data_IF_098391131384
#
_entry.id   IF_098391131384
#
_cell.length_a   1.000
_cell.length_b   1.000
_cell.length_c   1.000
_cell.angle_alpha   90.00
_cell.angle_beta   90.00
_cell.angle_gamma   90.00
#
_symmetry.space_group_name_H-M   'P 1'
#
loop_
_entity.id
_entity.type
_entity.pdbx_description
1 polymer ?
#
# COMPACT_ATOMS: atom_id res chain seq x y z
N UNK A 1 11.18 8.36 52.56
CA UNK A 1 12.18 8.01 51.33
C UNK A 1 11.64 8.35 49.96
N UNK A 2 11.59 9.50 49.43
CA UNK A 2 11.38 9.89 48.34
C UNK A 2 11.59 9.17 46.71
N UNK A 3 10.54 8.49 46.07
CA UNK A 3 10.83 8.53 44.93
C UNK A 3 11.15 9.21 44.25
N UNK A 4 12.13 9.74 43.23
CA UNK A 4 12.17 10.60 42.27
C UNK A 4 10.93 10.08 40.82
N UNK A 5 10.19 11.05 40.56
CA UNK A 5 9.27 10.59 39.20
C UNK A 5 10.27 11.39 38.41
N UNK A 6 10.82 10.41 37.63
CA UNK A 6 11.27 10.61 35.89
C UNK A 6 10.14 11.24 34.93
N UNK A 7 10.08 12.26 34.08
CA UNK A 7 9.54 12.36 33.76
C UNK A 7 10.14 12.50 32.22
N UNK A 8 9.65 11.71 31.17
CA UNK A 8 10.26 11.02 30.07
C UNK A 8 9.93 12.46 29.37
N UNK A 9 10.43 13.22 28.90
CA UNK A 9 10.52 14.33 27.50
C UNK A 9 9.90 13.35 26.66
N UNK A 10 8.55 13.07 26.19
CA UNK A 10 8.01 13.54 25.03
C UNK A 10 8.91 14.21 24.04
N UNK A 11 9.43 14.07 23.58
CA UNK A 11 9.55 14.59 22.03
C UNK A 11 8.14 15.71 21.20
N UNK A 12 7.97 16.80 21.41
CA UNK A 12 6.94 17.05 20.87
C UNK A 12 7.01 16.87 19.05
N UNK A 13 5.99 15.86 18.67
CA UNK A 13 5.99 15.95 16.87
C UNK A 13 4.96 17.24 16.56
N UNK A 14 5.65 17.76 16.33
CA UNK A 14 5.03 19.17 15.64
C UNK A 14 3.96 18.83 14.59
N UNK A 15 2.39 19.11 14.73
CA UNK A 15 1.86 19.13 13.58
C UNK A 15 1.74 20.38 13.58
N UNK A 16 1.44 21.09 12.28
CA UNK A 16 1.18 22.51 11.88
C UNK A 16 -0.33 22.38 11.65
N UNK A 17 -0.67 23.17 12.41
CA UNK A 17 -2.17 23.04 12.11
C UNK A 17 -2.10 24.71 11.69
N UNK A 18 -3.55 24.34 11.04
CA UNK A 18 -3.79 26.13 10.17
C UNK A 18 -4.27 27.11 11.04
N UNK A 19 -3.14 27.81 11.50
CA UNK A 19 -3.65 29.28 11.47
C UNK A 19 -1.99 29.64 12.18
N UNK A 20 -1.53 31.20 11.63
CA UNK A 20 -0.43 31.39 11.85
C UNK A 20 -0.11 31.88 12.78
N UNK A 21 1.67 31.76 12.88
CA UNK A 21 2.80 32.98 13.43
C UNK A 21 4.05 32.21 13.19
N UNK A 22 4.84 33.11 12.49
CA UNK A 22 5.95 32.56 12.21
C UNK A 22 7.07 32.88 13.26
N UNK A 23 7.81 32.13 14.20
CA UNK A 23 9.17 32.70 14.54
C UNK A 23 10.38 32.06 13.85
N UNK A 24 10.98 32.99 13.79
CA UNK A 24 12.20 32.58 13.33
C UNK A 24 13.14 32.92 14.42
N UNK A 25 14.29 31.58 14.44
CA UNK A 25 15.71 32.05 15.16
C UNK A 25 16.49 31.87 13.73
N UNK A 26 17.30 32.75 13.44
CA UNK A 26 18.33 32.36 12.47
C UNK A 26 19.51 31.89 13.67
N UNK A 27 20.79 30.74 13.17
CA UNK A 27 21.70 30.54 14.00
C UNK A 27 22.55 30.47 12.68
N UNK A 28 23.49 31.50 12.80
CA UNK A 28 24.78 31.29 11.60
C UNK A 28 25.50 30.27 12.74
N UNK A 29 26.44 29.00 11.36
CA UNK A 29 27.37 28.49 11.95
C UNK A 29 28.15 28.79 10.94
N UNK A 30 29.38 29.31 11.67
CA UNK A 30 31.23 29.53 10.68
C UNK A 30 31.30 28.24 9.85
N UNK A 31 31.36 28.60 8.36
CA UNK A 31 32.40 27.73 7.45
C UNK A 31 33.85 27.74 8.08
N UNK A 32 34.67 26.87 7.91
CA UNK A 32 36.35 26.51 7.96
C UNK A 32 36.79 25.82 7.26
N UNK A 33 37.38 26.04 5.54
CA UNK A 33 38.03 25.61 5.01
C UNK A 33 39.15 24.90 5.36
N UNK A 34 39.42 23.46 5.06
CA UNK A 34 40.34 23.42 4.83
C UNK A 34 40.93 22.52 3.63
N UNK A 35 42.27 22.29 3.02
CA UNK A 35 42.52 21.80 1.69
C UNK A 35 42.47 20.36 1.61
N UNK A 36 42.76 19.94 0.48
CA UNK A 36 43.53 18.50 -0.51
C UNK A 36 42.61 17.60 -0.65
N UNK A 37 42.62 16.66 -1.45
CA UNK A 37 43.24 16.31 -2.22
C UNK A 37 42.80 15.37 -3.14
N UNK A 38 42.94 15.55 -4.52
CA UNK A 38 42.38 14.65 -5.85
C UNK A 38 42.92 13.28 -5.53
N UNK A 39 41.66 12.26 -6.17
CA UNK A 39 41.59 10.95 -6.41
C UNK A 39 41.21 10.54 -7.75
N UNK A 40 41.01 10.73 -9.13
CA UNK A 40 40.44 10.39 -9.73
C UNK A 40 40.00 8.85 -9.97
N UNK A 41 38.65 8.41 -9.68
CA UNK A 41 38.72 6.73 -10.02
C UNK A 41 37.28 7.53 -11.12
N UNK A 42 38.10 6.35 -12.29
CA UNK A 42 36.88 6.95 -13.67
C UNK A 42 35.83 6.54 -12.85
N UNK A 43 34.24 6.76 -13.59
CA UNK A 43 33.05 6.65 -13.66
C UNK A 43 33.02 5.74 -15.64
N UNK A 44 32.81 4.93 -15.02
CA UNK A 44 31.29 4.11 -16.18
C UNK A 44 30.39 5.24 -16.32
N UNK A 45 30.13 5.34 -17.52
CA UNK A 45 28.78 5.83 -17.67
C UNK A 45 28.04 4.42 -18.52
N UNK A 46 27.08 4.42 -17.98
CA UNK A 46 26.13 3.32 -18.58
C UNK A 46 25.34 4.74 -18.50
N UNK A 47 25.27 4.16 -19.86
CA UNK A 47 24.40 4.59 -20.73
C UNK A 47 22.95 4.05 -20.81
N UNK A 48 21.92 4.50 -20.38
CA UNK A 48 20.60 4.53 -20.30
C UNK A 48 19.91 4.52 -21.21
N UNK A 49 19.65 3.69 -22.39
CA UNK A 49 19.06 3.40 -23.94
C UNK A 49 17.93 2.74 -23.64
N UNK A 50 17.21 2.66 -23.27
CA UNK A 50 15.73 3.33 -24.34
C UNK A 50 15.02 3.94 -23.35
N UNK A 51 14.93 5.31 -24.17
CA UNK A 51 13.56 6.47 -23.76
C UNK A 51 12.63 5.89 -24.79
N UNK A 52 11.73 5.33 -23.93
CA UNK A 52 10.38 5.20 -24.61
C UNK A 52 9.36 6.68 -24.01
N UNK A 53 8.63 6.96 -24.89
CA UNK A 53 7.60 8.24 -24.98
C UNK A 53 7.78 8.41 -23.58
N UNK A 54 8.36 9.75 -23.41
CA UNK A 54 8.26 10.54 -22.32
C UNK A 54 6.89 10.61 -22.04
N UNK A 55 5.78 9.61 -21.46
CA UNK A 55 4.40 10.01 -20.72
C UNK A 55 4.32 10.62 -19.35
N UNK A 56 3.92 11.41 -19.09
CA UNK A 56 4.00 12.12 -17.95
C UNK A 56 3.14 11.71 -16.86
N UNK A 57 3.11 10.43 -16.55
CA UNK A 57 1.93 9.67 -15.37
C UNK A 57 2.24 9.94 -14.69
N UNK A 58 1.67 10.38 -13.37
CA UNK A 58 1.66 10.72 -11.74
C UNK A 58 0.75 9.78 -11.30
N UNK A 59 1.47 9.46 -10.15
CA UNK A 59 0.12 8.58 -9.00
C UNK A 59 -0.72 9.74 -8.69
N UNK A 60 -1.90 8.74 -9.23
CA UNK A 60 -3.41 9.02 -8.44
C UNK A 60 -3.59 8.39 -7.36
N UNK A 61 -4.58 9.23 -6.49
CA UNK A 61 -5.28 8.96 -5.38
C UNK A 61 -7.04 8.64 -5.98
N UNK A 62 -7.61 7.68 -5.49
CA UNK A 62 -8.70 7.12 -5.94
C UNK A 62 -10.18 7.71 -4.77
N UNK A 63 -10.26 8.50 -5.26
CA UNK A 63 -11.45 9.48 -4.49
C UNK A 63 -12.71 8.55 -4.09
N UNK A 64 -13.78 8.74 -3.24
CA UNK A 64 -14.75 7.91 -2.57
C UNK A 64 -15.66 7.80 -3.69
N UNK A 65 -16.49 6.73 -4.16
CA UNK A 65 -16.70 6.53 -5.08
C UNK A 65 -18.14 7.39 -5.03
N UNK A 66 -18.80 8.04 -6.43
CA UNK A 66 -19.85 8.82 -6.15
C UNK A 66 -20.85 7.46 -7.12
N UNK A 67 -22.02 7.29 -6.25
CA UNK A 67 -23.68 6.89 -6.60
C UNK A 67 -24.49 7.28 -7.40
N UNK A 68 -24.62 7.42 -8.71
CA UNK A 68 -25.40 7.96 -9.56
C UNK A 68 -26.47 6.95 -10.48
N UNK A 69 -27.69 7.10 -10.39
CA UNK A 69 -28.31 6.22 -10.98
C UNK A 69 -27.76 4.24 -11.09
N UNK A 70 -27.65 3.97 -9.69
CA UNK A 70 -27.12 2.83 -9.82
C UNK A 70 -25.77 2.42 -10.48
N UNK A 71 -24.97 3.16 -10.80
CA UNK A 71 -23.88 2.98 -11.28
C UNK A 71 -22.74 3.29 -10.40
N UNK A 72 -21.43 2.97 -10.20
CA UNK A 72 -20.51 3.57 -9.62
C UNK A 72 -19.04 4.14 -10.07
N UNK A 73 -18.97 5.50 -9.99
CA UNK A 73 -18.32 6.37 -10.97
C UNK A 73 -17.08 6.09 -9.64
N UNK A 74 -15.55 5.98 -10.18
CA UNK A 74 -14.33 5.80 -9.51
C UNK A 74 -13.88 7.68 -10.21
N UNK A 75 -13.47 8.36 -9.18
CA UNK A 75 -12.65 9.81 -9.50
C UNK A 75 -11.26 9.48 -9.14
N UNK A 76 -10.37 9.89 -9.26
CA UNK A 76 -8.98 10.23 -8.66
C UNK A 76 -8.59 11.70 -8.87
N UNK A 77 -7.39 11.65 -7.57
CA UNK A 77 -6.74 13.26 -7.66
C UNK A 77 -5.73 12.83 -7.61
N UNK A 78 -5.04 13.73 -9.15
CA UNK A 78 -3.60 13.86 -9.35
C UNK A 78 -2.70 14.59 -8.06
N UNK A 79 -1.75 14.26 -7.99
CA UNK A 79 -0.89 14.38 -6.86
C UNK A 79 -0.54 15.88 -7.80
N UNK A 80 0.75 15.92 -8.83
CA UNK A 80 0.98 16.99 -9.20
C UNK A 80 0.35 18.55 -9.69
N UNK A 81 -1.26 18.01 -10.25
CA UNK A 81 -1.86 18.47 -11.66
C UNK A 81 -3.01 18.96 -10.49
N UNK A 82 -2.89 18.58 -9.26
CA UNK A 82 -3.92 19.10 -7.55
C UNK A 82 -5.23 19.38 -8.70
N UNK A 83 -5.90 18.41 -9.47
CA UNK A 83 -7.16 18.25 -10.50
C UNK A 83 -7.70 16.80 -10.06
N UNK A 84 -8.68 16.78 -10.06
CA UNK A 84 -9.87 15.78 -10.19
C UNK A 84 -9.55 15.08 -11.74
N UNK A 85 -9.71 13.76 -11.62
CA UNK A 85 -9.70 13.19 -13.18
C UNK A 85 -10.86 11.85 -12.86
N UNK A 86 -11.78 12.40 -14.31
CA UNK A 86 -13.00 11.60 -14.43
C UNK A 86 -12.43 10.31 -15.62
N UNK A 87 -12.51 9.52 -15.19
CA UNK A 87 -12.50 8.78 -16.19
C UNK A 87 -13.81 7.93 -16.76
N UNK A 88 -13.85 8.33 -18.13
CA UNK A 88 -15.36 7.99 -18.81
C UNK A 88 -15.76 6.76 -18.64
N UNK A 89 -16.98 6.25 -17.78
CA UNK A 89 -17.07 5.17 -17.91
C UNK A 89 -17.23 4.36 -19.16
N UNK A 90 -16.89 2.95 -19.69
CA UNK A 90 -17.28 2.30 -20.51
C UNK A 90 -18.38 1.64 -21.00
N UNK A 91 -19.14 1.19 -21.84
CA UNK A 91 -20.03 0.39 -22.04
C UNK A 91 -19.58 -1.06 -21.83
N UNK A 92 -20.64 -1.04 -20.52
CA UNK A 92 -21.13 -2.47 -19.60
C UNK A 92 -20.12 -2.72 -18.67
N UNK A 93 -19.17 -1.41 -17.72
CA UNK A 93 -19.14 -1.94 -16.71
C UNK A 93 -20.05 -0.43 -15.80
N UNK A 94 -21.30 -0.13 -16.58
CA UNK A 94 -22.44 0.30 -15.96
C UNK A 94 -23.43 -0.21 -15.18
N UNK A 95 -23.72 -1.56 -15.12
CA UNK A 95 -24.08 -2.50 -14.15
C UNK A 95 -23.25 -3.03 -12.93
N UNK A 96 -21.86 -2.86 -12.78
CA UNK A 96 -21.20 -3.41 -11.72
C UNK A 96 -21.88 -2.00 -10.54
N UNK A 97 -23.25 -2.60 -10.11
CA UNK A 97 -23.20 -1.92 -8.26
C UNK A 97 -22.41 -2.54 -7.11
N UNK A 98 -21.64 -1.53 -6.29
CA UNK A 98 -20.69 -1.87 -5.05
C UNK A 98 -20.18 -2.51 -5.49
N UNK A 99 -19.07 -2.51 -6.52
CA UNK A 99 -18.04 -3.18 -7.39
C UNK A 99 -16.62 -2.96 -5.60
N UNK A 100 -16.43 -3.73 -4.40
CA UNK A 100 -14.69 -3.01 -3.63
C UNK A 100 -13.61 -3.50 -4.87
N UNK A 101 -12.68 -2.70 -4.95
CA UNK A 101 -11.83 -2.32 -5.32
C UNK A 101 -10.72 -3.41 -4.62
N UNK A 102 -10.16 -4.32 -5.09
CA UNK A 102 -9.13 -5.02 -4.23
C UNK A 102 -7.67 -4.98 -5.17
N UNK A 103 -7.10 -4.10 -6.18
CA UNK A 103 -6.37 -3.96 -6.96
C UNK A 103 -6.16 -2.78 -7.58
N UNK A 104 -4.49 -2.43 -7.56
CA UNK A 104 -4.21 -1.83 -8.49
C UNK A 104 -3.05 -1.80 -9.07
N UNK A 105 -2.60 -2.13 -10.22
CA UNK A 105 -1.20 -2.58 -10.51
C UNK A 105 -1.09 -2.60 -12.23
N UNK A 106 -0.22 -1.99 -12.61
CA UNK A 106 0.07 -1.60 -14.46
C UNK A 106 -0.91 -1.12 -14.97
N UNK A 107 -1.92 0.08 -14.35
CA UNK A 107 -2.94 1.33 -15.29
C UNK A 107 -4.19 0.57 -15.02
N UNK A 108 -3.91 -0.66 -14.53
CA UNK A 108 -5.14 -1.75 -14.06
C UNK A 108 -6.18 -1.42 -12.75
N UNK A 109 -7.49 -1.76 -12.20
CA UNK A 109 -7.82 -1.76 -11.26
C UNK A 109 -8.56 -2.96 -11.05
N UNK A 110 -8.50 -3.97 -9.96
CA UNK A 110 -9.28 -5.38 -9.88
C UNK A 110 -10.42 -4.94 -9.00
N UNK A 111 -11.43 -4.73 -9.54
CA UNK A 111 -12.89 -4.65 -9.28
C UNK A 111 -13.70 -5.58 -9.07
N UNK A 112 -13.41 -6.35 -7.74
CA UNK A 112 -14.85 -7.41 -7.07
C UNK A 112 -16.18 -6.96 -7.33
N UNK A 113 -17.26 -7.65 -7.79
CA UNK A 113 -18.84 -7.51 -7.96
C UNK A 113 -19.33 -8.50 -6.33
N UNK A 114 -19.62 -7.64 -6.04
CA UNK A 114 -20.11 -8.65 -4.44
C UNK A 114 -21.75 -9.10 -5.21
N UNK A 115 -21.98 -9.26 -6.21
CA UNK A 115 -22.84 -10.09 -6.54
C UNK A 115 -23.32 -11.68 -7.55
N UNK A 116 -21.98 -11.24 -7.70
CA UNK A 116 -21.54 -12.60 -9.14
C UNK A 116 -20.14 -12.83 -8.50
N UNK A 117 -19.34 -12.43 -6.99
CA UNK A 117 -18.20 -12.85 -6.91
C UNK A 117 -17.00 -13.24 -8.21
N UNK A 118 -17.26 -12.35 -9.42
CA UNK A 118 -16.25 -11.98 -10.31
C UNK A 118 -15.68 -11.11 -10.10
N UNK A 119 -14.70 -11.04 -10.50
CA UNK A 119 -13.06 -10.16 -10.57
C UNK A 119 -13.57 -9.59 -12.02
N UNK A 120 -13.17 -7.83 -12.47
CA UNK A 120 -13.29 -7.42 -13.75
C UNK A 120 -11.91 -6.47 -13.44
N UNK A 121 -11.31 -7.03 -14.37
CA UNK A 121 -9.71 -5.98 -14.72
C UNK A 121 -10.28 -5.15 -15.38
N UNK A 122 -9.92 -3.07 -14.93
CA UNK A 122 -10.72 -2.49 -15.94
C UNK A 122 -9.52 -1.59 -15.88
N UNK A 123 -9.02 -1.15 -17.21
CA UNK A 123 -7.99 0.35 -17.19
C UNK A 123 -8.91 1.27 -17.29
N UNK A 124 -8.92 2.62 -16.73
CA UNK A 124 -9.33 3.93 -16.81
C UNK A 124 -8.91 4.64 -17.76
N UNK A 125 -7.57 4.04 -18.21
CA UNK A 125 -7.33 5.03 -19.37
C UNK A 125 -7.36 4.87 -21.03
N UNK A 126 -7.69 3.39 -20.84
CA UNK A 126 -8.16 2.54 -22.21
C UNK A 126 -9.16 2.30 -22.51
N UNK A 127 -10.14 2.40 -21.03
CA UNK A 127 -11.12 2.00 -20.84
C UNK A 127 -11.68 0.39 -21.52
N UNK A 128 -10.58 -0.58 -21.56
CA UNK A 128 -10.75 -1.78 -21.87
C UNK A 128 -11.06 -2.45 -20.44
N UNK A 129 -11.64 -3.96 -20.24
CA UNK A 129 -12.04 -4.36 -19.09
C UNK A 129 -11.69 -6.06 -19.74
N UNK A 130 -11.27 -6.87 -18.91
CA UNK A 130 -11.00 -8.38 -18.96
C UNK A 130 -11.50 -9.04 -17.70
N UNK A 131 -12.62 -9.71 -18.02
CA UNK A 131 -13.09 -10.78 -16.57
C UNK A 131 -11.98 -11.71 -16.90
N UNK A 132 -12.28 -11.90 -15.06
CA UNK A 132 -11.29 -13.25 -14.11
C UNK A 132 -12.06 -14.08 -14.18
N UNK A 133 -11.60 -15.77 -13.57
CA UNK A 133 -12.11 -16.47 -13.50
C UNK A 133 -12.83 -16.30 -11.89
N UNK A 134 -14.11 -16.81 -12.17
CA UNK A 134 -14.56 -16.20 -10.72
C UNK A 134 -14.20 -16.79 -9.99
N UNK A 135 -14.40 -16.38 -8.39
CA UNK A 135 -13.94 -17.31 -7.01
C UNK A 135 -15.10 -17.95 -6.86
N UNK A 136 -16.06 -17.80 -6.90
CA UNK A 136 -16.86 -19.05 -6.19
C UNK A 136 -16.55 -20.42 -6.17
N UNK A 137 -15.26 -20.69 -6.85
CA UNK A 137 -15.04 -21.99 -6.61
C UNK A 137 -14.01 -22.53 -6.17
N UNK A 138 -12.96 -21.54 -5.71
CA UNK A 138 -11.71 -21.39 -4.55
C UNK A 138 -12.04 -22.47 -3.84
N UNK A 139 -11.31 -23.87 -3.87
CA UNK A 139 -11.73 -24.74 -2.45
C UNK A 139 -10.56 -23.46 -1.36
N UNK A 140 -11.59 -23.85 0.39
CA UNK A 140 -10.83 -23.68 1.18
C UNK A 140 -9.51 -24.56 1.16
N UNK A 141 -8.55 -23.67 2.17
CA UNK A 141 -7.33 -24.38 2.47
C UNK A 141 -7.65 -25.13 3.83
N UNK A 142 -7.61 -26.82 3.38
CA UNK A 142 -7.62 -27.90 4.45
C UNK A 142 -7.81 -27.28 5.83
N UNK A 143 -8.58 -27.55 6.49
CA UNK A 143 -8.51 -26.94 7.63
C UNK A 143 -8.99 -25.52 8.33
N UNK A 144 -9.23 -24.66 7.12
CA UNK A 144 -9.64 -23.74 7.37
C UNK A 144 -11.15 -23.56 7.99
N UNK A 145 -10.97 -22.57 9.08
CA UNK A 145 -12.64 -22.82 10.10
C UNK A 145 -13.04 -21.71 9.49
N UNK A 146 -14.04 -22.10 8.22
CA UNK A 146 -15.24 -20.89 7.78
C UNK A 146 -16.43 -20.83 8.31
N UNK A 147 -16.55 -19.59 9.33
CA UNK A 147 -17.71 -19.34 10.15
C UNK A 147 -18.71 -19.71 9.21
N UNK A 148 -19.82 -20.28 10.00
CA UNK A 148 -21.27 -20.37 9.21
C UNK A 148 -21.39 -19.26 8.47
N UNK A 149 -21.31 -17.84 9.18
CA UNK A 149 -22.04 -16.50 9.08
C UNK A 149 -20.49 -15.84 7.64
N UNK A 150 -19.74 -16.62 7.08
CA UNK A 150 -19.05 -15.85 5.69
C UNK A 150 -19.97 -15.96 5.00
N UNK A 151 -20.52 -15.39 4.82
CA UNK A 151 -21.26 -15.25 3.14
C UNK A 151 -21.04 -14.45 2.23
N UNK A 152 -19.81 -13.58 2.55
CA UNK A 152 -18.98 -12.70 1.76
C UNK A 152 -17.66 -13.58 1.29
N UNK A 153 -17.36 -13.78 0.20
CA UNK A 153 -15.59 -14.21 0.27
C UNK A 153 -14.82 -13.00 -0.21
N UNK A 154 -14.13 -12.65 0.94
CA UNK A 154 -13.26 -11.42 1.28
C UNK A 154 -11.67 -11.90 0.08
N UNK A 155 -11.68 -11.26 -0.66
CA UNK A 155 -10.22 -11.58 -1.19
C UNK A 155 -9.22 -10.01 -1.01
N UNK A 156 -8.71 -10.21 -0.06
CA UNK A 156 -7.42 -9.53 0.09
C UNK A 156 -6.79 -8.36 -0.53
N UNK A 157 -6.35 -9.08 -1.54
CA UNK A 157 -5.48 -8.02 -2.02
C UNK A 157 -5.17 -9.08 -3.97
N UNK A 158 -5.54 -8.22 -5.00
CA UNK A 158 -5.08 -9.19 -6.04
C UNK A 158 -3.64 -8.02 -6.93
N UNK A 159 -2.71 -8.28 -7.66
CA UNK A 159 -1.93 -7.74 -8.17
C UNK A 159 -1.59 -8.27 -9.42
N UNK A 160 -1.15 -7.97 -10.31
CA UNK A 160 -0.06 -7.98 -12.06
C UNK A 160 0.89 -8.20 -11.99
N UNK A 161 1.49 -9.22 -12.39
CA UNK A 161 2.80 -9.66 -12.95
C UNK A 161 3.03 -7.88 -13.92
N UNK A 162 2.48 -7.73 -15.15
CA UNK A 162 2.66 -7.10 -16.12
C UNK A 162 1.26 -6.41 -16.58
N UNK A 163 1.15 -5.68 -17.35
CA UNK A 163 -0.33 -5.12 -18.05
C UNK A 163 -0.61 -6.57 -19.04
N UNK A 164 -1.65 -7.03 -18.71
CA UNK A 164 -2.31 -7.98 -19.68
C UNK A 164 -2.46 -7.48 -21.21
N UNK A 165 -2.73 -6.41 -21.34
CA UNK A 165 -2.06 -6.07 -23.06
C UNK A 165 -0.80 -6.06 -23.52
N UNK A 166 0.09 -6.12 -22.72
CA UNK A 166 1.54 -6.25 -23.04
C UNK A 166 2.08 -7.35 -23.02
N UNK A 167 1.35 -8.72 -22.30
CA UNK A 167 1.78 -9.91 -22.41
C UNK A 167 0.80 -10.82 -21.95
N UNK A 168 -0.23 -11.12 -22.62
CA UNK A 168 -1.79 -11.40 -22.71
C UNK A 168 -0.86 -13.64 -22.20
N UNK A 169 0.49 -13.90 -22.43
CA UNK A 169 0.59 -15.32 -22.10
C UNK A 169 0.95 -15.09 -20.81
N UNK A 170 2.10 -14.56 -20.56
CA UNK A 170 2.83 -14.33 -19.29
C UNK A 170 2.59 -13.52 -18.17
N UNK A 171 1.44 -12.85 -18.44
CA UNK A 171 0.61 -12.07 -16.87
C UNK A 171 0.05 -12.78 -16.32
N UNK A 172 0.24 -12.81 -15.23
CA UNK A 172 -0.20 -13.63 -14.15
C UNK A 172 -0.74 -13.07 -12.81
N UNK A 173 -2.32 -12.79 -12.56
CA UNK A 173 -2.68 -12.11 -11.43
C UNK A 173 -2.69 -13.39 -10.65
N UNK A 174 -2.25 -13.08 -9.24
CA UNK A 174 -2.29 -13.38 -8.12
C UNK A 174 -3.25 -12.63 -7.14
N UNK A 175 -4.09 -13.41 -6.40
CA UNK A 175 -4.90 -13.26 -5.38
C UNK A 175 -4.47 -13.77 -4.14
N UNK A 176 -4.59 -13.10 -2.84
CA UNK A 176 -4.60 -13.59 -1.42
C UNK A 176 -6.07 -13.90 -1.21
N UNK A 177 -6.61 -14.62 -1.17
CA UNK A 177 -7.99 -15.04 -0.69
C UNK A 177 -8.04 -15.28 1.10
N UNK A 178 -8.84 -14.05 1.93
CA UNK A 178 -8.81 -13.65 2.94
C UNK A 178 -9.80 -14.91 3.51
N UNK A 179 -10.62 -15.45 2.92
CA UNK A 179 -11.29 -16.57 3.57
C UNK A 179 -10.72 -18.13 3.88
N UNK A 180 -9.65 -18.31 2.85
CA UNK A 180 -9.13 -19.23 2.53
C UNK A 180 -7.65 -19.62 3.42
N UNK A 181 -7.71 -18.18 2.89
CA UNK A 181 -5.91 -17.58 3.68
C UNK A 181 -5.11 -18.68 2.78
N UNK A 182 -5.25 -18.64 1.24
CA UNK A 182 -4.82 -19.36 0.36
C UNK A 182 -4.50 -18.01 -1.04
N UNK A 183 -3.28 -18.30 -1.22
CA UNK A 183 -3.19 -17.98 -2.58
C UNK A 183 -3.61 -18.92 -4.28
N UNK A 184 -3.75 -17.45 -5.12
CA UNK A 184 -4.31 -18.47 -6.18
C UNK A 184 -3.75 -17.57 -7.06
N UNK A 185 -3.78 -18.13 -8.60
CA UNK A 185 -3.17 -17.43 -9.74
C UNK A 185 -4.04 -17.75 -10.73
N UNK A 186 -4.37 -16.75 -11.32
CA UNK A 186 -4.18 -17.26 -13.40
C UNK A 186 -3.67 -16.33 -14.18
N UNK A 187 -4.08 -16.68 -15.39
CA UNK A 187 -3.51 -15.78 -16.38
C UNK A 187 -4.73 -15.44 -17.19
N UNK A 188 -4.72 -13.96 -17.51
CA UNK A 188 -5.70 -13.01 -16.99
C UNK A 188 -7.18 -13.12 -18.30
N UNK A 189 -6.30 -13.30 -19.39
CA UNK A 189 -6.97 -13.84 -21.03
C UNK A 189 -7.40 -14.94 -21.47
N UNK A 190 -7.09 -16.17 -20.75
CA UNK A 190 -6.31 -17.38 -21.00
C UNK A 190 -7.24 -18.57 -20.37
N UNK A 191 -6.89 -17.72 -18.50
CA UNK A 191 -7.15 -19.01 -17.88
C UNK A 191 -8.95 -18.74 -17.54
N UNK A 192 -9.78 -19.84 -17.65
CA UNK A 192 -11.01 -20.25 -16.88
C UNK A 192 -11.15 -20.73 -15.70
N UNK A 193 -10.13 -20.95 -14.80
CA UNK A 193 -10.59 -21.14 -12.95
C UNK A 193 -8.75 -20.76 -12.93
N UNK A 194 -9.22 -20.43 -11.44
CA UNK A 194 -7.86 -20.10 -10.61
C UNK A 194 -7.24 -21.60 -10.15
N UNK A 195 -6.15 -21.37 -10.34
CA UNK A 195 -5.06 -22.44 -10.29
C UNK A 195 -4.53 -21.96 -8.87
N UNK A 196 -5.05 -23.24 -7.17
CA UNK A 196 -5.03 -22.82 -6.18
C UNK A 196 -3.65 -23.17 -5.96
N UNK A 197 -2.62 -22.21 -5.24
CA UNK A 197 -1.30 -22.53 -4.63
C UNK A 197 -1.50 -23.15 -3.21
N UNK A 198 -1.15 -24.76 -2.75
CA UNK A 198 -1.49 -25.11 -1.43
C UNK A 198 -0.05 -25.46 -1.01
N UNK A 199 0.54 -24.63 -0.10
CA UNK A 199 2.17 -25.01 0.36
C UNK A 199 1.80 -25.96 1.64
N UNK A 200 1.50 -26.90 1.66
CA UNK A 200 1.66 -28.22 2.40
C UNK A 200 2.28 -28.14 3.58
N UNK A 201 3.93 -27.41 3.10
CA UNK A 201 5.07 -27.87 3.84
C UNK A 201 5.37 -26.66 4.63
N UNK A 202 4.96 -25.66 4.39
CA UNK A 202 4.40 -24.40 5.51
C UNK A 202 3.44 -23.51 5.33
N UNK A 203 1.84 -23.99 5.73
CA UNK A 203 0.69 -23.49 5.81
C UNK A 203 1.25 -22.05 6.16
N UNK A 204 0.62 -21.04 6.22
CA UNK A 204 0.81 -19.34 6.38
C UNK A 204 -0.47 -18.62 5.82
N UNK A 205 -0.40 -17.59 6.72
CA UNK A 205 -1.49 -16.55 6.21
C UNK A 205 -0.76 -15.27 5.49
N UNK A 206 -1.21 -15.43 4.49
CA UNK A 206 -0.74 -14.34 3.47
C UNK A 206 -1.17 -13.23 3.69
N UNK A 207 -0.52 -12.26 4.39
CA UNK A 207 -1.02 -10.65 4.19
C UNK A 207 -0.50 -9.46 3.26
N UNK A 208 0.42 -9.59 2.75
CA UNK A 208 0.04 -8.95 1.30
C UNK A 208 1.73 -10.00 0.07
N UNK A 209 1.15 -8.95 -0.99
CA UNK A 209 2.36 -9.41 -2.18
C UNK A 209 2.48 -8.89 -2.94
N UNK A 210 3.67 -8.64 -3.85
CA UNK A 210 4.40 -7.65 -5.09
C UNK A 210 4.54 -8.77 -5.93
N UNK A 211 5.24 -8.31 -6.94
CA UNK A 211 6.37 -8.93 -8.23
C UNK A 211 6.86 -8.16 -8.50
N UNK A 212 8.65 -8.79 -8.73
CA UNK A 212 9.52 -8.39 -9.10
C UNK A 212 9.96 -8.45 -10.79
N UNK A 213 9.30 -7.65 -11.47
CA UNK A 213 9.74 -7.50 -12.77
C UNK A 213 11.27 -7.87 -13.37
N UNK A 214 12.08 -7.14 -12.46
CA UNK A 214 14.06 -7.40 -12.25
C UNK A 214 13.70 -9.14 -11.99
N UNK A 215 13.21 -9.83 -11.13
CA UNK A 215 14.09 -11.05 -10.90
C UNK A 215 12.83 -11.88 -11.15
N UNK A 216 11.72 -11.75 -12.15
CA UNK A 216 10.57 -12.31 -12.72
C UNK A 216 9.59 -13.30 -11.35
N UNK A 217 9.66 -12.89 -10.20
CA UNK A 217 9.47 -13.46 -9.38
C UNK A 217 8.08 -12.44 -8.19
N UNK A 218 7.44 -13.72 -7.55
CA UNK A 218 6.43 -13.00 -6.61
C UNK A 218 6.70 -13.28 -5.20
N UNK A 219 7.05 -12.23 -4.79
CA UNK A 219 7.06 -11.93 -3.48
C UNK A 219 5.91 -11.74 -2.44
N UNK A 220 5.86 -12.81 -1.18
CA UNK A 220 4.72 -12.81 -0.36
C UNK A 220 4.75 -12.66 0.98
N UNK A 221 4.33 -12.00 1.65
CA UNK A 221 4.53 -11.93 2.98
C UNK A 221 3.54 -12.57 3.63
N UNK A 222 3.81 -13.04 4.62
CA UNK A 222 2.96 -14.12 5.85
C UNK A 222 2.61 -13.49 6.91
N UNK A 223 1.99 -13.72 7.87
CA UNK A 223 1.68 -13.36 9.42
C UNK A 223 2.44 -13.89 10.16
N UNK A 224 3.56 -14.93 10.26
CA UNK A 224 4.44 -14.97 10.54
C UNK A 224 5.73 -14.70 10.38
N UNK A 225 5.82 -13.60 9.92
CA UNK A 225 6.93 -12.47 9.41
C UNK A 225 8.28 -13.08 8.65
N UNK A 226 7.71 -14.27 7.71
CA UNK A 226 8.22 -14.69 6.58
C UNK A 226 7.84 -13.93 5.09
N UNK A 227 9.19 -13.96 4.30
CA UNK A 227 9.00 -13.47 2.64
C UNK A 227 8.97 -14.67 2.33
N UNK A 228 7.95 -15.27 1.06
CA UNK A 228 8.13 -16.38 0.25
C UNK A 228 8.29 -15.83 -1.36
N UNK A 229 9.36 -16.53 -2.06
CA UNK A 229 8.94 -16.16 -3.09
C UNK A 229 8.71 -17.20 -3.72
N UNK A 230 7.85 -16.69 -5.15
CA UNK A 230 7.53 -17.83 -5.71
C UNK A 230 7.43 -17.60 -7.35
N UNK A 231 7.63 -18.69 -7.89
CA UNK A 231 7.44 -18.95 -9.58
C UNK A 231 6.27 -19.46 -9.98
N UNK A 232 5.86 -18.40 -10.43
CA UNK A 232 4.47 -18.61 -11.13
C UNK A 232 3.96 -18.87 -12.84
N UNK A 233 5.90 -19.06 -13.08
CA UNK A 233 5.72 -18.84 -15.03
C UNK A 233 5.02 -20.29 -15.57
N UNK A 234 4.92 -21.41 -14.47
CA UNK A 234 4.38 -22.63 -15.13
C UNK A 234 3.60 -22.79 -14.34
N UNK A 235 1.76 -22.60 -15.26
CA UNK A 235 0.13 -22.50 -14.43
C UNK A 235 0.07 -23.92 -13.97
N UNK A 236 0.81 -24.60 -14.44
CA UNK A 236 0.60 -26.66 -13.75
C UNK A 236 1.41 -26.89 -12.21
N UNK A 237 2.72 -26.18 -12.26
CA UNK A 237 3.53 -26.60 -11.28
C UNK A 237 4.00 -24.89 -10.65
N UNK A 238 3.04 -24.57 -9.52
CA UNK A 238 3.84 -23.41 -9.04
C UNK A 238 4.98 -23.58 -7.90
N UNK A 239 6.25 -23.00 -7.98
CA UNK A 239 7.33 -23.08 -7.30
C UNK A 239 7.57 -22.25 -6.04
N UNK A 240 7.59 -22.60 -4.86
CA UNK A 240 8.41 -21.94 -3.98
C UNK A 240 9.97 -22.10 -4.09
N UNK A 241 10.32 -20.84 -4.27
CA UNK A 241 11.98 -20.85 -4.33
C UNK A 241 12.69 -20.32 -3.06
N UNK A 242 12.23 -19.24 -2.43
CA UNK A 242 12.52 -19.32 -0.82
C UNK A 242 11.55 -18.82 -0.19
N UNK A 243 12.49 -19.45 1.16
CA UNK A 243 11.51 -18.51 2.65
C UNK A 243 12.34 -17.89 3.46
N UNK A 244 11.80 -16.60 3.46
CA UNK A 244 12.89 -15.86 4.48
C UNK A 244 12.15 -15.23 5.64
N UNK A 245 13.22 -15.31 6.88
CA UNK A 245 12.44 -14.43 7.80
C UNK A 245 13.40 -13.19 8.51
N UNK A 246 12.11 -12.35 8.84
CA UNK A 246 12.58 -11.29 9.06
C UNK A 246 12.50 -10.93 10.31
N UNK A 247 13.32 -9.72 11.20
CA UNK A 247 12.75 -9.43 12.66
C UNK A 247 13.10 -7.83 12.70
N UNK A 248 12.34 -6.98 13.44
CA UNK A 248 12.69 -5.94 13.27
C UNK A 248 12.47 -5.27 15.02
N UNK A 249 12.19 -6.09 15.60
CA UNK A 249 12.35 -5.80 17.15
C UNK A 249 13.57 -5.32 17.51
N UNK A 250 13.58 -3.96 18.02
CA UNK A 250 14.64 -3.41 19.05
C UNK A 250 14.09 -3.71 20.81
N UNK A 251 14.79 -3.27 21.41
CA UNK A 251 14.29 -3.68 22.82
C UNK A 251 13.86 -2.68 23.46
N UNK A 252 13.43 -1.37 22.93
CA UNK A 252 12.36 -0.31 23.22
C UNK A 252 11.37 0.03 22.59
N UNK A 253 11.61 -0.96 21.91
CA UNK A 253 10.25 -1.13 20.76
C UNK A 253 9.08 -1.30 21.52
N UNK A 254 9.26 -2.86 21.79
CA UNK A 254 8.60 -3.29 22.79
C UNK A 254 8.02 -2.80 23.95
N UNK A 255 8.10 -1.96 24.44
CA UNK A 255 7.61 -0.78 25.38
C UNK A 255 6.04 -0.70 24.70
N UNK A 256 6.54 0.46 23.32
CA UNK A 256 5.74 1.07 22.76
C UNK A 256 4.14 0.30 21.98
N UNK A 257 5.04 -1.14 21.49
CA UNK A 257 4.07 -2.18 20.93
C UNK A 257 3.32 -2.35 21.62
N UNK A 258 3.17 -2.08 23.45
CA UNK A 258 1.86 -2.08 23.80
C UNK A 258 0.14 -1.66 23.79
N UNK A 259 0.73 -0.67 22.72
CA UNK A 259 0.29 0.56 22.41
C UNK A 259 -0.22 1.11 20.95
N UNK A 260 0.60 0.10 19.99
CA UNK A 260 1.12 0.65 18.97
C UNK A 260 0.03 -0.61 17.95
N UNK A 261 -0.22 -0.60 16.86
CA UNK A 261 -0.28 -1.42 15.53
C UNK A 261 0.44 -1.09 14.91
N UNK A 262 0.93 -2.28 14.36
CA UNK A 262 1.59 -2.60 12.86
C UNK A 262 1.54 -2.76 11.47
N UNK A 263 1.18 -2.06 10.24
CA UNK A 263 0.99 -2.94 9.04
C UNK A 263 2.27 -2.72 8.19
N UNK A 264 2.47 -3.66 7.41
CA UNK A 264 3.54 -3.77 6.72
C UNK A 264 3.16 -4.26 5.35
N UNK A 265 4.11 -3.56 4.01
CA UNK A 265 4.12 -3.30 2.73
C UNK A 265 5.18 -3.82 2.58
N UNK A 266 4.98 -4.71 1.18
CA UNK A 266 6.41 -4.82 0.58
C UNK A 266 6.41 -4.30 -0.34
N UNK A 267 7.41 -3.65 -0.95
CA UNK A 267 7.48 -2.56 -1.63
C UNK A 267 8.24 -2.50 -2.64
N UNK A 268 8.23 -2.83 -3.79
CA UNK A 268 9.41 -3.30 -5.26
C UNK A 268 9.44 -1.57 -6.02
N UNK A 269 10.81 -0.85 -5.04
CA UNK A 269 11.59 0.12 -5.16
C UNK A 269 12.73 -0.01 -6.76
N UNK A 270 12.67 0.31 -7.93
CA UNK A 270 13.76 0.06 -9.11
C UNK A 270 13.61 -1.41 -9.11
N UNK A 271 15.11 -1.29 -8.36
CA UNK A 271 15.59 -2.94 -8.43
C UNK A 271 15.92 -3.52 -7.37
N UNK A 272 15.15 -2.69 -6.02
CA UNK A 272 15.13 -3.31 -4.48
C UNK A 272 13.57 -3.99 -4.03
N UNK A 273 13.83 -4.51 -3.29
CA UNK A 273 12.83 -5.41 -2.78
C UNK A 273 13.03 -4.55 -0.88
N UNK A 274 11.22 -3.95 -0.79
CA UNK A 274 11.66 -3.56 0.86
C UNK A 274 9.76 -3.89 1.69
N UNK A 275 10.32 -4.02 2.79
CA UNK A 275 9.38 -4.12 4.02
C UNK A 275 9.56 -2.54 3.91
N UNK A 276 8.28 -2.17 4.38
CA UNK A 276 8.00 -1.02 4.59
C UNK A 276 6.75 -0.82 6.42
N UNK A 277 7.35 -0.58 7.46
CA UNK A 277 6.77 -1.15 8.47
C UNK A 277 5.96 0.72 8.58
N UNK A 278 4.21 0.49 9.00
CA UNK A 278 3.85 1.86 9.43
C UNK A 278 3.03 1.78 10.51
N UNK A 279 4.28 2.17 11.50
CA UNK A 279 3.25 2.26 12.58
C UNK A 279 1.84 2.84 13.14
N UNK A 280 0.75 2.49 13.69
CA UNK A 280 -0.44 3.14 13.96
C UNK A 280 -0.95 3.70 15.38
N UNK A 281 -1.16 3.88 15.55
CA UNK A 281 -1.67 4.58 17.10
C UNK A 281 -2.57 4.43 17.11
N UNK A 282 -3.47 3.53 18.00
CA UNK A 282 -5.01 3.08 18.34
C UNK A 282 -5.60 3.92 18.86
N UNK A 283 -5.79 5.21 20.14
CA UNK A 283 -6.46 6.01 20.72
C UNK A 283 -5.71 7.23 20.65
N UNK A 284 -6.50 8.55 19.63
CA UNK A 284 -5.81 9.54 19.38
C UNK A 284 -7.55 10.07 19.43
N UNK A 285 -7.60 11.46 19.65
CA UNK A 285 -8.56 12.10 20.28
C UNK A 285 -8.82 13.18 19.07
N UNK A 286 -9.84 13.61 18.84
CA UNK A 286 -10.29 14.55 17.80
C UNK A 286 -9.68 16.18 17.99
N UNK A 287 -8.67 16.15 18.95
CA UNK A 287 -7.69 17.28 18.99
C UNK A 287 -6.09 16.72 18.63
N UNK A 288 -5.72 15.95 18.40
CA UNK A 288 -4.74 14.68 18.41
C UNK A 288 -4.11 14.76 19.79
N UNK A 289 -4.51 14.45 20.95
CA UNK A 289 -4.39 14.13 22.46
C UNK A 289 -4.32 12.65 21.92
N UNK A 290 -3.88 11.76 22.89
CA UNK A 290 -3.02 10.88 23.19
C UNK A 290 -4.31 10.10 24.02
N UNK A 291 -4.82 9.16 24.24
CA UNK A 291 -5.66 8.84 25.06
C UNK A 291 -5.20 7.31 25.49
N UNK A 292 -5.03 7.44 27.34
CA UNK A 292 -4.24 6.46 27.59
C UNK A 292 -5.32 5.12 28.35
N UNK A 293 -6.62 5.50 27.91
CA UNK A 293 -7.86 4.90 28.96
C UNK A 293 -8.58 3.84 28.39
N UNK A 294 -9.04 2.39 28.49
CA UNK A 294 -9.98 1.83 27.32
C UNK A 294 -11.55 2.25 27.65
N UNK A 295 -11.32 3.37 28.11
CA UNK A 295 -13.01 3.55 28.52
C UNK A 295 -13.43 4.65 27.29
N UNK A 296 -12.57 5.11 26.69
CA UNK A 296 -12.90 6.17 25.39
C UNK A 296 -12.41 5.45 24.04
N UNK A 297 -12.52 4.22 23.58
CA UNK A 297 -12.08 3.38 23.02
C UNK A 297 -12.78 3.86 21.65
N UNK A 298 -14.16 3.85 21.98
CA UNK A 298 -15.55 4.22 21.15
C UNK A 298 -14.92 5.93 20.11
N UNK A 299 -14.54 6.64 20.71
CA UNK A 299 -13.84 7.90 19.73
C UNK A 299 -12.35 7.86 19.34
N UNK A 300 -12.16 7.12 19.60
CA UNK A 300 -10.22 6.93 18.97
C UNK A 300 -10.12 6.99 17.14
N UNK A 301 -9.11 7.66 17.42
CA UNK A 301 -8.52 7.60 15.34
C UNK A 301 -7.55 6.45 15.43
N UNK A 302 -7.54 5.63 14.92
CA UNK A 302 -6.09 5.00 14.13
C UNK A 302 -5.70 6.51 13.19
N UNK A 303 -4.39 6.03 13.62
CA UNK A 303 -3.25 7.24 12.84
C UNK A 303 -1.89 6.96 12.93
N UNK A 304 -1.37 7.02 11.35
CA UNK A 304 0.33 6.56 11.34
C UNK A 304 1.14 7.71 12.04
N UNK A 305 1.90 6.85 12.63
CA UNK A 305 2.69 7.94 13.20
C UNK A 305 4.40 8.26 12.75
N UNK A 306 4.66 7.24 12.58
CA UNK A 306 5.92 6.38 11.62
C UNK A 306 6.10 5.49 10.90
N UNK A 307 7.61 5.52 9.93
CA UNK A 307 7.78 4.54 9.06
C UNK A 307 9.05 3.72 9.65
N UNK A 308 9.57 2.55 9.43
CA UNK A 308 10.87 2.00 8.99
C UNK A 308 10.41 1.07 7.79
N UNK A 309 11.70 1.24 7.11
CA UNK A 309 12.28 -0.03 6.25
C UNK A 309 12.91 -0.44 6.22
N UNK A 310 12.72 -1.45 5.86
CA UNK A 310 13.87 -2.87 5.69
C UNK A 310 14.31 -3.19 4.21
N UNK A 311 15.36 -3.37 3.79
CA UNK A 311 15.60 -3.81 2.42
C UNK A 311 16.12 -5.41 2.67
N UNK A 312 15.35 -5.96 1.77
CA UNK A 312 15.81 -6.85 0.97
C UNK A 312 17.24 -7.28 0.44
N UNK A 313 17.70 -7.76 1.00
CA UNK A 313 19.09 -8.34 0.33
C UNK A 313 19.89 -10.28 0.40
N UNK A 314 19.36 -10.81 -1.06
CA UNK A 314 19.09 -12.42 -1.02
C UNK A 314 20.92 -12.65 -0.86
N UNK A 315 21.81 -12.22 -0.33
CA UNK A 315 23.16 -12.32 -0.64
C UNK A 315 23.45 -12.61 0.82
N UNK A 316 22.56 -12.45 2.03
CA UNK A 316 23.77 -11.93 3.36
C UNK A 316 22.05 -12.82 4.20
N UNK A 317 23.08 -13.49 5.57
CA UNK A 317 21.97 -14.61 6.30
C UNK A 317 21.29 -13.49 7.38
N UNK A 318 19.68 -13.72 6.84
CA UNK A 318 19.18 -12.72 8.00
C UNK A 318 18.73 -11.64 6.62
N UNK A 319 17.91 -12.00 5.73
CA UNK A 319 18.46 -11.16 4.33
C UNK A 319 17.44 -9.65 4.50
N UNK A 320 16.63 -9.07 5.60
CA UNK A 320 16.01 -8.08 5.50
C UNK A 320 16.95 -7.32 6.42
N UNK A 321 17.67 -5.91 6.06
CA UNK A 321 18.58 -4.70 7.07
C UNK A 321 17.43 -3.64 6.92
N UNK A 322 17.67 -3.08 8.05
CA UNK A 322 17.40 -1.77 8.00
C UNK A 322 18.46 -0.73 7.42
N UNK A 323 17.49 0.14 6.84
CA UNK A 323 18.28 1.08 6.03
C UNK A 323 17.45 2.66 6.82
N UNK A 324 18.96 3.42 6.57
CA UNK A 324 18.92 4.75 6.96
C UNK A 324 17.60 5.82 6.42
N UNK A 325 18.24 6.82 7.38
CA UNK A 325 16.62 7.75 6.62
C UNK A 325 17.31 8.54 5.05
N UNK A 326 18.71 8.95 4.53
CA UNK A 326 19.30 8.64 3.77
C UNK A 326 18.60 7.99 2.07
N UNK A 327 18.64 7.10 2.67
CA UNK A 327 18.37 5.53 1.96
C UNK A 327 17.68 6.01 0.66
N UNK A 328 15.71 6.38 1.09
CA UNK A 328 15.14 7.10 -0.07
C UNK A 328 15.96 7.66 -0.71
N UNK A 329 16.85 8.43 -0.41
CA UNK A 329 17.87 9.35 -2.13
C UNK A 329 17.12 9.83 -3.14
N UNK A 330 15.77 10.33 -2.74
CA UNK A 330 14.96 11.01 -3.69
C UNK A 330 13.33 10.30 -4.03
N UNK A 331 13.79 9.05 -3.62
CA UNK A 331 12.46 8.46 -3.85
C UNK A 331 11.67 8.84 -3.37
N UNK A 332 10.40 8.93 -3.98
CA UNK A 332 8.67 8.56 -2.96
C UNK A 332 7.71 7.22 -2.65
N UNK A 333 8.12 6.81 -2.00
CA UNK A 333 7.21 5.40 -1.67
C UNK A 333 5.23 5.60 -1.74
N UNK A 334 5.07 4.69 -2.51
CA UNK A 334 3.19 4.52 -2.58
C UNK A 334 2.75 3.30 -1.41
N UNK A 335 2.26 3.26 -0.63
CA UNK A 335 1.66 2.26 0.26
C UNK A 335 -0.13 2.33 0.63
N UNK A 336 -0.57 1.49 0.78
CA UNK A 336 -2.11 1.44 0.96
C UNK A 336 -2.56 -0.49 0.83
N UNK A 337 -3.91 -0.19 1.62
CA UNK A 337 -4.23 -1.57 1.98
C UNK A 337 -4.40 -2.62 0.76
N UNK A 338 -4.98 -2.76 -0.24
CA UNK A 338 -4.80 -2.97 -1.53
C UNK A 338 -4.25 -2.66 -2.93
N UNK A 339 -3.44 -1.52 -2.77
CA UNK A 339 -2.75 -1.29 -3.58
C UNK A 339 -1.17 -2.04 -3.83
N UNK A 340 -1.33 -2.35 -5.28
CA UNK A 340 0.67 -2.83 -5.23
C UNK A 340 1.44 -1.35 -4.77
N UNK A 341 1.92 -1.72 -3.92
CA UNK A 341 2.25 -0.75 -3.56
C UNK A 341 3.88 -0.29 -4.15
N UNK A 342 4.50 0.68 -4.51
CA UNK A 342 5.57 1.08 -5.21
C UNK A 342 6.38 2.39 -5.31
N UNK A 343 7.75 2.43 -5.77
CA UNK A 343 7.90 3.80 -5.65
C UNK A 343 8.72 4.30 -7.10
N UNK A 344 8.78 5.45 -6.70
CA UNK A 344 9.07 6.31 -8.03
C UNK A 344 10.26 7.46 -7.80
N UNK A 345 11.42 7.70 -8.66
CA UNK A 345 11.70 8.81 -8.20
C UNK A 345 11.43 10.11 -8.66
N UNK A 346 11.41 11.20 -7.13
CA UNK A 346 10.56 12.86 -7.75
C UNK A 346 11.53 13.27 -8.63
N UNK A 347 10.89 14.04 -9.07
CA UNK A 347 11.19 14.78 -9.70
C UNK A 347 10.15 15.97 -10.13
N UNK A 348 10.64 17.51 -10.73
CA UNK A 348 9.52 18.32 -10.90
C UNK A 348 8.08 17.90 -11.54
N UNK A 349 8.43 17.14 -12.76
CA UNK A 349 7.80 16.39 -13.80
C UNK A 349 6.11 16.23 -13.13
N UNK A 350 6.96 15.27 -11.77
CA UNK A 350 5.59 14.86 -11.64
C UNK A 350 5.02 15.15 -9.95
N UNK A 351 5.30 16.30 -9.60
CA UNK A 351 5.30 17.07 -8.52
C UNK A 351 5.31 16.15 -7.26
N UNK A 352 5.88 14.72 -7.15
CA UNK A 352 6.11 13.81 -5.51
C UNK A 352 7.14 14.29 -5.01
N UNK A 353 7.16 14.33 -3.81
CA UNK A 353 8.17 14.85 -2.68
C UNK A 353 8.99 14.07 -2.35
N UNK A 354 10.36 14.47 -2.65
CA UNK A 354 11.27 13.22 -2.52
C UNK A 354 11.44 12.92 -0.95
N UNK A 355 12.40 11.43 -0.68
CA UNK A 355 12.24 11.01 0.17
C UNK A 355 10.61 10.82 1.30
N UNK A 356 9.54 10.79 0.34
CA UNK A 356 8.65 10.61 1.37
C UNK A 356 7.78 9.48 0.94
N UNK A 357 6.82 9.04 2.07
CA UNK A 357 6.15 8.15 1.76
C UNK A 357 4.71 8.65 1.93
N UNK A 358 3.95 8.08 0.91
CA UNK A 358 2.28 8.59 0.63
C UNK A 358 2.06 7.27 1.07
N UNK A 359 1.03 7.50 1.81
CA UNK A 359 0.05 6.27 2.75
C UNK A 359 -1.16 6.71 2.56
N UNK A 360 -1.99 5.41 2.45
CA UNK A 360 -3.66 5.51 2.51
C UNK A 360 -4.17 4.84 4.19
N UNK A 361 -5.41 4.57 4.36
CA UNK A 361 -5.75 4.21 5.42
C UNK A 361 -5.11 2.35 5.15
N UNK A 362 -4.81 1.93 6.52
CA UNK A 362 -4.62 0.79 6.61
C UNK A 362 -5.89 -0.31 7.81
N UNK A 363 -6.52 0.54 8.51
CA UNK A 363 -7.38 0.32 8.89
C UNK A 363 -8.72 -0.63 7.82
N UNK A 364 -8.56 -1.82 8.21
CA UNK A 364 -9.74 -3.00 6.87
C UNK A 364 -10.85 -2.20 6.94
N UNK A 365 -11.43 -2.35 6.07
CA UNK A 365 -13.22 -2.57 5.30
C UNK A 365 -13.97 -2.83 6.43
N UNK A 366 -14.18 -2.84 7.82
CA UNK A 366 -14.58 -3.21 9.07
C UNK A 366 -16.32 -2.50 9.10
N UNK A 367 -16.31 -1.99 8.01
CA UNK A 367 -18.25 -1.21 7.85
C UNK A 367 -19.10 -2.05 7.39
N UNK A 368 -19.16 -3.18 6.89
CA UNK A 368 -19.96 -3.97 6.49
C UNK A 368 -20.62 -5.78 7.55
N UNK A 369 -19.76 -5.73 8.54
CA UNK A 369 -20.42 -6.13 9.44
C UNK A 369 -21.76 -5.59 10.17
N UNK A 370 -22.78 -6.04 10.04
CA UNK A 370 -23.77 -6.09 10.87
C UNK A 370 -24.00 -4.97 12.44
N UNK A 371 -22.95 -4.20 12.44
CA UNK A 371 -22.95 -3.46 13.72
C UNK A 371 -24.45 -1.84 13.45
N UNK A 372 -24.77 -2.03 14.46
CA UNK A 372 -26.19 -0.47 14.63
C UNK A 372 -25.36 -0.02 14.00
N UNK A 373 -26.36 1.10 13.44
CA UNK A 373 -26.53 2.48 13.08
C UNK A 373 -25.31 3.88 13.88
N UNK A 374 -24.99 2.79 14.97
CA UNK A 374 -24.13 3.80 16.21
C UNK A 374 -23.10 3.63 16.12
N UNK A 375 -22.49 2.66 15.36
CA UNK A 375 -20.28 2.31 15.96
C UNK A 375 -20.32 2.98 14.66
N UNK A 376 -20.23 4.45 14.44
CA UNK A 376 -19.47 5.56 13.79
C UNK A 376 -17.68 5.25 13.96
N UNK A 377 -17.59 4.12 13.84
CA UNK A 377 -15.72 3.90 13.73
C UNK A 377 -15.21 5.19 12.57
N UNK A 378 -14.28 5.96 13.08
CA UNK A 378 -14.03 7.01 12.52
C UNK A 378 -12.51 6.48 11.08
N UNK A 379 -12.78 4.74 11.05
CA UNK A 379 -12.26 4.80 9.87
C UNK A 379 -11.65 4.73 8.70
N UNK A 380 -10.95 4.80 7.87
CA UNK A 380 -10.90 5.50 6.55
C UNK A 380 -10.22 7.12 6.43
N UNK A 381 -9.65 7.76 7.67
CA UNK A 381 -9.11 8.88 7.70
C UNK A 381 -7.80 9.18 7.58
N UNK A 382 -7.13 7.98 8.07
CA UNK A 382 -5.51 8.04 8.22
C UNK A 382 -4.80 8.14 7.04
N UNK A 383 -4.68 8.96 5.84
CA UNK A 383 -3.54 8.84 4.81
C UNK A 383 -3.36 10.02 4.83
N UNK A 384 -1.52 10.14 4.24
CA UNK A 384 -0.83 11.15 3.82
C UNK A 384 0.26 11.14 3.37
N UNK A 385 0.82 12.34 3.87
CA UNK A 385 2.16 11.80 3.58
C UNK A 385 2.66 12.01 4.08
N UNK A 386 4.47 10.93 4.94
CA UNK A 386 5.32 10.65 5.23
C UNK A 386 6.68 11.41 5.22
N UNK A 387 7.30 12.15 5.51
CA UNK A 387 8.49 12.64 5.04
C UNK A 387 9.74 12.11 6.60
N UNK A 388 10.23 10.85 5.29
CA UNK A 388 11.30 9.97 6.17
C UNK A 388 12.37 10.54 6.34
N UNK A 389 13.33 12.02 5.94
CA UNK A 389 14.27 12.66 6.30
C UNK A 389 13.75 13.14 7.91
N UNK A 390 12.80 14.20 7.83
CA UNK A 390 12.29 14.92 8.97
C UNK A 390 11.74 14.23 10.06
N UNK A 391 11.17 13.06 9.59
CA UNK A 391 10.04 12.07 10.79
C UNK A 391 8.58 12.68 10.73
N UNK A 392 8.44 13.49 9.69
CA UNK A 392 7.32 13.68 9.93
C UNK A 392 5.99 13.54 9.01
N UNK A 393 4.65 13.86 9.70
CA UNK A 393 3.41 13.40 9.10
C UNK A 393 2.58 14.45 8.45
N UNK A 394 2.38 15.46 7.11
CA UNK A 394 1.38 15.46 7.07
C UNK A 394 0.34 14.96 5.89
N UNK A 395 -0.85 15.94 6.00
CA UNK A 395 -1.75 16.06 4.85
C UNK A 395 -1.97 16.63 3.70
N UNK A 396 -2.69 16.38 2.53
CA UNK A 396 -2.79 16.59 1.34
C UNK A 396 -3.72 17.89 1.80
N UNK A 397 -2.94 19.20 1.25
CA UNK A 397 -3.98 20.38 1.54
C UNK A 397 -5.00 20.52 0.72
N UNK A 398 -4.63 20.27 -0.31
CA UNK A 398 -5.82 20.33 -1.61
C UNK A 398 -7.14 19.21 -1.60
N UNK A 399 -6.83 18.14 -1.26
CA UNK A 399 -7.29 16.88 -1.36
C UNK A 399 -8.65 16.88 -0.86
N UNK A 400 -9.91 16.96 -2.09
CA UNK A 400 -11.07 17.68 -1.73
C UNK A 400 -12.20 16.64 -1.06
N UNK A 401 -12.12 17.06 0.39
CA UNK A 401 -12.92 16.42 1.43
C UNK A 401 -13.55 17.36 2.32
N UNK A 402 -14.81 17.63 1.97
CA UNK A 402 -15.60 18.22 2.74
C UNK A 402 -16.14 17.30 4.18
N UNK A 403 -16.20 17.91 5.31
CA UNK A 403 -16.67 17.04 6.61
C UNK A 403 -17.28 16.09 6.56
N UNK A 404 -18.47 15.96 5.52
CA UNK A 404 -19.17 14.66 5.27
C UNK A 404 -19.11 13.89 4.36
N UNK A 405 -18.60 13.82 3.44
CA UNK A 405 -17.65 12.93 2.82
C UNK A 405 -16.55 11.71 3.29
N UNK A 406 -16.11 12.77 4.42
CA UNK A 406 -14.96 12.14 5.53
C UNK A 406 -15.58 11.15 6.23
N UNK A 407 -17.30 10.72 6.24
CA UNK A 407 -18.06 9.89 6.77
C UNK A 407 -18.20 8.76 6.28
N UNK A 408 -17.98 8.75 4.85
CA UNK A 408 -18.52 7.64 3.74
C UNK A 408 -17.20 7.38 2.84
N UNK A 409 -16.04 7.41 3.24
CA UNK A 409 -15.06 7.08 2.56
C UNK A 409 -14.97 5.65 2.72
N UNK A 410 -16.08 4.61 2.08
CA UNK A 410 -15.74 3.01 1.83
C UNK A 410 -16.17 2.98 0.16
N UNK A 411 -15.25 2.55 -0.42
CA UNK A 411 -14.06 1.57 -0.31
C UNK A 411 -13.23 2.51 0.55
N UNK A 412 -11.65 2.03 0.75
CA UNK A 412 -10.55 3.15 1.24
C UNK A 412 -9.88 3.87 0.39
N UNK A 413 -9.29 4.76 0.32
CA UNK A 413 -8.29 5.43 -0.94
C UNK A 413 -7.56 4.34 -1.59
N UNK A 414 -7.49 4.41 -2.69
CA UNK A 414 -6.32 3.52 -3.36
C UNK A 414 -5.30 4.51 -4.18
N UNK A 415 -4.11 3.97 -4.21
CA UNK A 415 -3.14 4.06 -5.20
C UNK A 415 -3.52 3.82 -6.61
N UNK A 416 -3.45 4.18 -7.61
CA UNK A 416 -3.88 4.62 -8.69
C UNK A 416 -2.63 4.41 -9.71
N UNK A 417 -1.40 4.12 -10.63
CA UNK A 417 -0.50 4.14 -11.51
C UNK A 417 -0.78 4.06 -12.68
N UNK A 418 -1.48 5.30 -13.47
CA UNK A 418 -1.61 5.10 -14.59
C UNK A 418 -0.35 4.47 -15.63
N UNK A 419 -0.74 4.02 -16.44
CA UNK A 419 -0.12 3.11 -17.38
C UNK A 419 -0.45 3.60 -19.42
N UNK A 420 0.46 3.58 -19.80
CA UNK A 420 -0.29 4.27 -21.30
C UNK A 420 -0.84 3.02 -21.36
N UNK A 421 -1.77 3.42 -22.57
CA UNK A 421 -2.66 2.04 -23.42
C UNK A 421 -1.96 2.51 -25.07
N UNK A 422 -1.39 1.22 -24.84
CA UNK A 422 -0.26 0.69 -26.29
C UNK A 422 -1.27 1.35 -27.55
#
# INVERSE_FOLDING_TARGET
MAFSSSSLLLRSISRKGIFGSSFNYCILGKQSARSGSTWLKRRAVCTATTASRNQKFSPWLMLPPEFESGTTNYKFFSIPENKIQTPIPSDGISNLRLTCCRGSSHGWLALLSPINDHFVLYNPISRNHINLPSVVNLAPYPGAHLSSDTTWRDVDKLILSSSPEEDEENCRALIINGCSNALAFCCPMRSKEWTVILDEEDPAWYEDCVYSARLKLFFVRTNDRKVQTWDLTDLSSPKRIRVEKYDYFTSVERLLWVKSDTKEHLVVAGKDLLLVIQYIFLSVGPDSSCFYNVKDIDKSREMTIRFEILKYDPTTKGNFKHVDSSYLGGLAIFVGIHSHAFAVKATRANGVKPNSIYFTDVSGEGGLEGGSDDDDLLCNRDFGIYNYLDKTVSHFDDYPLDERSLREMSPAPIWFFPSPAI
#
